data_IF_380017044821
#
_entry.id   IF_380017044821
#
_cell.length_a   1.000
_cell.length_b   1.000
_cell.length_c   1.000
_cell.angle_alpha   90.00
_cell.angle_beta   90.00
_cell.angle_gamma   90.00
#
_symmetry.space_group_name_H-M   'P 1'
#
loop_
_entity.id
_entity.type
_entity.pdbx_description
1 polymer ?
#
# COMPACT_ATOMS: atom_id res chain seq x y z
N UNK A 1 -18.75 -45.72 51.54
CA UNK A 1 -17.57 -45.69 50.54
C UNK A 1 -18.51 -44.43 49.55
N UNK A 2 -18.31 -43.38 49.50
CA UNK A 2 -18.03 -42.62 48.35
C UNK A 2 -17.22 -42.55 47.06
N UNK A 3 -17.48 -43.40 45.91
CA UNK A 3 -16.22 -43.64 45.21
C UNK A 3 -16.16 -41.90 44.47
N UNK A 4 -14.36 -41.63 44.94
CA UNK A 4 -14.38 -40.26 44.06
C UNK A 4 -14.41 -40.50 42.27
N UNK A 5 -15.37 -39.72 42.01
CA UNK A 5 -15.32 -40.46 40.43
C UNK A 5 -14.17 -39.07 39.87
N UNK A 6 -13.28 -39.68 39.15
CA UNK A 6 -11.88 -39.16 38.53
C UNK A 6 -11.70 -37.73 37.71
N UNK A 7 -12.02 -36.45 38.25
CA UNK A 7 -11.82 -35.39 37.58
C UNK A 7 -11.57 -35.66 36.01
N UNK A 8 -11.96 -36.00 34.79
CA UNK A 8 -11.66 -36.05 33.42
C UNK A 8 -10.34 -35.16 33.73
N UNK A 9 -9.22 -35.38 32.61
CA UNK A 9 -8.75 -34.41 32.28
C UNK A 9 -9.31 -33.42 31.24
N UNK A 10 -9.79 -32.24 31.66
CA UNK A 10 -10.56 -31.58 30.88
C UNK A 10 -9.13 -30.02 30.62
N UNK A 11 -9.76 -29.51 29.33
CA UNK A 11 -9.12 -28.52 28.94
C UNK A 11 -8.76 -27.35 29.86
N UNK A 12 -9.28 -27.07 31.24
CA UNK A 12 -9.44 -26.61 32.28
C UNK A 12 -7.93 -26.91 33.25
N UNK A 13 -7.07 -27.97 32.97
CA UNK A 13 -6.04 -28.71 33.46
C UNK A 13 -5.01 -28.25 32.55
N UNK A 14 -4.76 -27.53 30.85
CA UNK A 14 -3.88 -27.62 30.68
C UNK A 14 -3.40 -26.34 30.70
N UNK A 15 -1.80 -26.20 30.71
CA UNK A 15 -0.74 -25.07 31.01
C UNK A 15 -1.09 -23.73 30.25
N UNK A 16 -1.10 -22.65 31.18
CA UNK A 16 -1.05 -21.29 30.51
C UNK A 16 -0.51 -21.37 28.73
N UNK A 17 0.68 -21.53 28.84
CA UNK A 17 0.94 -21.13 27.37
C UNK A 17 0.87 -22.20 26.31
N UNK A 18 0.06 -23.24 27.02
CA UNK A 18 -0.51 -23.96 25.57
C UNK A 18 -1.66 -23.77 25.24
N UNK A 19 -2.29 -23.13 25.93
CA UNK A 19 -3.41 -22.40 25.70
C UNK A 19 -3.56 -21.57 24.76
N UNK A 20 -2.76 -20.22 25.30
CA UNK A 20 -2.36 -19.48 24.77
C UNK A 20 -2.00 -19.69 23.04
N UNK A 21 -1.01 -21.07 22.73
CA UNK A 21 -0.58 -21.21 21.62
C UNK A 21 -1.95 -21.93 20.92
N UNK A 22 -2.58 -22.40 21.65
CA UNK A 22 -3.84 -22.92 20.70
C UNK A 22 -4.80 -21.74 19.91
N UNK A 23 -5.13 -20.70 20.85
CA UNK A 23 -5.87 -19.31 20.71
C UNK A 23 -4.71 -18.55 19.67
N UNK A 24 -3.62 -18.74 19.45
CA UNK A 24 -2.80 -17.95 18.23
C UNK A 24 -3.05 -18.35 16.68
N UNK A 25 -3.37 -19.90 17.11
CA UNK A 25 -3.90 -20.71 16.05
C UNK A 25 -4.91 -19.97 15.45
N UNK A 26 -5.88 -19.61 16.21
CA UNK A 26 -7.32 -19.20 15.49
C UNK A 26 -7.33 -17.82 14.58
N UNK A 27 -7.94 -17.85 13.72
CA UNK A 27 -7.88 -16.53 12.68
C UNK A 27 -8.63 -15.30 13.23
N UNK A 28 -8.20 -14.77 13.83
CA UNK A 28 -8.21 -13.47 13.89
C UNK A 28 -9.46 -12.44 13.51
N UNK A 29 -9.40 -13.06 11.91
CA UNK A 29 -10.64 -12.70 10.90
C UNK A 29 -12.00 -13.34 11.28
N UNK A 30 -12.04 -14.25 12.25
CA UNK A 30 -13.13 -15.19 12.59
C UNK A 30 -13.53 -15.08 14.52
N UNK A 31 -13.13 -13.79 14.89
CA UNK A 31 -13.47 -13.16 15.93
C UNK A 31 -14.70 -14.34 16.69
N UNK A 32 -15.85 -15.42 16.62
CA UNK A 32 -16.43 -15.81 17.33
C UNK A 32 -16.24 -16.75 17.67
N UNK A 33 -15.05 -17.65 17.19
CA UNK A 33 -14.23 -18.57 17.77
C UNK A 33 -14.07 -18.28 18.88
N UNK A 34 -13.11 -17.37 19.15
CA UNK A 34 -12.33 -16.85 20.22
C UNK A 34 -13.10 -16.46 21.14
N UNK A 35 -14.33 -15.15 20.90
CA UNK A 35 -15.75 -14.96 21.81
C UNK A 35 -15.64 -16.17 22.41
N UNK A 36 -16.23 -17.21 21.54
CA UNK A 36 -17.26 -18.96 22.02
C UNK A 36 -15.77 -19.14 23.48
N UNK A 37 -15.02 -19.43 22.86
CA UNK A 37 -13.64 -19.77 23.85
C UNK A 37 -13.47 -18.88 25.14
N UNK A 38 -13.56 -17.68 25.16
CA UNK A 38 -13.82 -16.45 26.15
C UNK A 38 -14.49 -16.47 27.13
N UNK A 39 -16.25 -17.37 26.88
CA UNK A 39 -17.23 -16.88 27.05
C UNK A 39 -17.21 -18.81 28.18
N UNK A 40 -16.33 -19.83 28.21
CA UNK A 40 -16.25 -21.27 28.63
C UNK A 40 -15.77 -21.20 30.40
N UNK A 41 -14.88 -20.02 30.61
CA UNK A 41 -14.47 -19.78 32.04
C UNK A 41 -13.66 -18.72 32.08
N UNK A 42 -13.52 -17.87 33.17
CA UNK A 42 -12.74 -17.14 33.75
C UNK A 42 -10.92 -17.17 32.87
N UNK A 43 -10.95 -18.43 33.30
CA UNK A 43 -9.31 -18.50 32.60
C UNK A 43 -8.84 -18.09 31.36
N UNK A 44 -10.02 -18.85 30.74
CA UNK A 44 -10.30 -18.93 28.67
C UNK A 44 -10.05 -17.24 28.64
N UNK A 45 -11.19 -16.62 29.63
CA UNK A 45 -11.40 -15.17 29.31
C UNK A 45 -9.88 -14.62 29.54
N UNK A 46 -9.44 -14.48 30.43
CA UNK A 46 -8.17 -13.47 30.48
C UNK A 46 -7.30 -14.08 29.66
N UNK A 47 -6.95 -15.17 29.39
CA UNK A 47 -5.52 -15.62 28.12
C UNK A 47 -5.87 -15.39 26.80
N UNK A 48 -7.33 -15.42 26.57
CA UNK A 48 -7.92 -14.91 25.18
C UNK A 48 -8.08 -13.51 25.25
N UNK A 49 -8.04 -12.32 26.16
CA UNK A 49 -8.19 -11.08 25.82
C UNK A 49 -7.16 -10.32 25.07
N UNK A 50 -6.17 -10.82 25.05
CA UNK A 50 -5.13 -10.03 24.43
C UNK A 50 -5.09 -11.07 22.90
N UNK A 51 -5.30 -11.97 22.24
CA UNK A 51 -5.58 -11.94 21.60
C UNK A 51 -7.07 -11.16 20.96
N UNK A 52 -7.68 -11.11 21.37
CA UNK A 52 -8.83 -10.49 21.30
C UNK A 52 -8.85 -9.44 20.89
N UNK A 53 -7.99 -8.40 21.92
CA UNK A 53 -7.55 -6.96 21.79
C UNK A 53 -6.52 -6.33 20.69
N UNK A 54 -5.76 -7.14 20.61
CA UNK A 54 -4.42 -6.61 19.67
C UNK A 54 -4.47 -6.39 18.02
N UNK A 55 -5.44 -6.96 17.60
CA UNK A 55 -6.27 -6.45 16.39
C UNK A 55 -7.82 -6.41 16.76
N UNK A 56 -8.26 -4.69 16.74
CA UNK A 56 -9.46 -4.92 16.67
C UNK A 56 -9.87 -4.46 14.95
N UNK A 57 -10.84 -5.21 14.35
CA UNK A 57 -11.30 -4.79 13.25
C UNK A 57 -12.99 -3.51 13.82
N UNK A 58 -12.66 -2.66 13.47
CA UNK A 58 -14.16 -1.16 13.89
C UNK A 58 -14.80 -1.04 12.55
N UNK A 59 -15.89 -2.06 12.99
CA UNK A 59 -16.97 -1.60 11.86
C UNK A 59 -18.72 -0.90 12.53
N UNK A 60 -18.40 -0.92 13.62
CA UNK A 60 -19.57 -0.26 14.82
C UNK A 60 -18.34 0.19 15.81
N UNK A 61 -17.71 1.56 15.82
CA UNK A 61 -16.57 1.97 16.23
C UNK A 61 -17.32 2.61 17.95
N UNK A 62 -18.91 2.45 17.88
CA UNK A 62 -19.57 2.87 19.37
C UNK A 62 -19.24 2.47 20.49
N UNK A 63 -20.00 0.90 20.68
CA UNK A 63 -19.71 -0.26 22.06
C UNK A 63 -18.37 -0.52 22.05
N UNK A 64 -17.27 0.16 21.33
CA UNK A 64 -15.99 -0.18 21.28
C UNK A 64 -15.58 0.56 22.15
N UNK A 65 -15.53 2.41 21.52
CA UNK A 65 -14.83 3.11 21.83
C UNK A 65 -15.38 3.42 23.64
N UNK A 66 -16.58 3.12 24.17
CA UNK A 66 -17.23 3.30 25.15
C UNK A 66 -16.34 2.03 26.16
N UNK A 67 -16.02 1.15 25.47
CA UNK A 67 -15.62 0.30 26.58
C UNK A 67 -14.17 0.47 26.35
N UNK A 68 -13.34 0.70 25.61
CA UNK A 68 -12.07 1.31 25.95
C UNK A 68 -11.89 2.51 26.52
N UNK A 69 -12.75 3.53 26.73
CA UNK A 69 -12.58 4.32 27.19
C UNK A 69 -12.67 3.97 29.10
N UNK A 70 -13.94 3.19 29.02
CA UNK A 70 -14.34 2.87 30.69
C UNK A 70 -13.37 1.74 31.33
N UNK A 71 -12.45 1.26 30.24
CA UNK A 71 -11.13 -0.03 30.58
C UNK A 71 -10.00 0.49 29.97
N UNK A 72 -9.38 1.38 30.91
CA UNK A 72 -8.04 1.60 30.28
C UNK A 72 -6.50 0.73 30.16
N UNK A 73 -6.88 -0.84 30.57
CA UNK A 73 -5.96 -1.93 30.42
C UNK A 73 -6.50 -2.49 29.10
N UNK A 74 -7.54 -2.55 28.75
CA UNK A 74 -8.17 -3.10 27.76
C UNK A 74 -7.97 -2.38 26.31
N UNK A 75 -7.72 -0.48 26.53
CA UNK A 75 -7.06 0.59 25.43
C UNK A 75 -6.08 0.16 25.19
N UNK A 76 -5.08 -0.24 26.45
CA UNK A 76 -3.41 -0.25 26.24
C UNK A 76 -3.20 -1.16 25.44
N UNK A 77 -3.73 -3.06 25.35
CA UNK A 77 -3.54 -4.15 24.80
C UNK A 77 -3.65 -3.84 22.94
N UNK A 78 -4.70 -2.78 22.66
CA UNK A 78 -4.94 -2.69 21.12
C UNK A 78 -3.58 -1.89 20.30
N UNK A 79 -2.68 -3.09 19.33
CA UNK A 79 -1.81 -2.72 18.74
C UNK A 79 -2.01 -2.60 17.72
N UNK A 80 -3.27 -3.08 16.68
CA UNK A 80 -3.55 -3.18 14.90
C UNK A 80 -4.92 -2.82 15.13
N UNK A 81 -5.51 -1.51 14.46
CA UNK A 81 -6.64 -0.89 13.87
C UNK A 81 -6.85 -1.20 12.78
N UNK A 82 -8.09 -2.00 12.35
CA UNK A 82 -8.47 -1.98 10.80
C UNK A 82 -10.17 -0.69 11.16
N UNK A 83 -10.16 0.03 10.10
CA UNK A 83 -11.35 0.63 10.00
C UNK A 83 -12.26 0.65 8.89
N UNK A 84 -13.74 -0.23 9.19
CA UNK A 84 -13.92 -0.45 8.29
C UNK A 84 -15.52 -0.27 8.13
N UNK A 85 -16.09 1.11 7.75
CA UNK A 85 -17.16 0.96 8.09
C UNK A 85 -18.32 0.90 6.67
N UNK A 86 -17.90 0.42 6.20
CA UNK A 86 -18.85 -0.37 4.98
C UNK A 86 -19.59 -1.07 5.16
N UNK A 87 -19.32 -2.20 6.54
CA UNK A 87 -19.60 -3.53 6.87
C UNK A 87 -20.80 -3.19 8.00
N UNK A 88 -21.27 -2.41 7.97
CA UNK A 88 -22.28 -1.62 9.23
C UNK A 88 -23.70 -1.72 8.43
N UNK A 89 -24.57 -2.68 8.42
CA UNK A 89 -25.37 -2.61 7.83
C UNK A 89 -26.31 -1.36 8.16
N UNK A 90 -27.27 -0.93 7.50
CA UNK A 90 -27.98 0.64 7.41
C UNK A 90 -28.89 0.91 8.76
N UNK A 91 -27.95 1.16 9.86
CA UNK A 91 -28.89 1.50 10.61
C UNK A 91 -27.83 2.88 11.32
N UNK A 92 -27.55 3.73 10.30
CA UNK A 92 -26.50 5.17 10.45
C UNK A 92 -27.37 6.10 11.61
N UNK A 93 -28.35 6.20 11.30
CA UNK A 93 -29.34 7.06 12.12
C UNK A 93 -29.23 7.14 13.66
N UNK A 94 -29.58 5.57 14.40
CA UNK A 94 -29.45 5.54 15.37
C UNK A 94 -28.00 5.43 16.39
N UNK A 95 -26.63 5.19 15.37
CA UNK A 95 -25.72 4.98 15.80
C UNK A 95 -24.88 6.25 16.17
N UNK A 96 -25.18 7.24 14.85
CA UNK A 96 -25.38 8.73 14.75
C UNK A 96 -25.60 9.51 16.03
N UNK A 97 -26.91 8.93 16.37
CA UNK A 97 -27.68 9.73 17.46
C UNK A 97 -26.72 9.41 19.34
N UNK A 98 -26.71 8.49 19.07
CA UNK A 98 -26.41 7.50 20.43
C UNK A 98 -24.33 8.12 20.10
N UNK A 99 -23.92 8.31 19.60
CA UNK A 99 -22.42 8.75 19.22
C UNK A 99 -22.64 10.82 19.57
N UNK A 100 -23.60 11.51 19.39
CA UNK A 100 -23.75 12.71 19.47
C UNK A 100 -24.04 12.59 21.15
N UNK A 101 -24.21 11.60 21.88
CA UNK A 101 -24.95 11.78 23.27
C UNK A 101 -23.88 11.43 24.27
N UNK A 102 -22.46 10.11 23.95
CA UNK A 102 -21.76 10.30 24.73
C UNK A 102 -20.47 11.48 24.88
N UNK A 103 -20.83 12.18 23.64
CA UNK A 103 -19.79 13.32 23.19
C UNK A 103 -20.42 14.66 23.56
N UNK A 104 -21.20 14.84 24.38
CA UNK A 104 -21.67 15.28 24.96
C UNK A 104 -21.61 14.95 26.67
N UNK A 105 -21.58 13.51 27.14
CA UNK A 105 -20.94 13.51 28.30
C UNK A 105 -19.60 13.97 28.26
N UNK A 106 -18.33 13.52 27.47
CA UNK A 106 -17.03 13.71 27.54
C UNK A 106 -17.04 14.96 27.79
N UNK A 107 -17.56 15.43 26.82
CA UNK A 107 -17.63 17.41 27.22
C UNK A 107 -17.71 17.59 28.40
N UNK A 108 -18.86 17.09 28.87
CA UNK A 108 -19.01 17.46 30.46
C UNK A 108 -17.85 16.97 31.30
N UNK A 109 -16.92 16.00 31.03
CA UNK A 109 -16.27 15.35 32.06
C UNK A 109 -14.91 15.65 32.22
N UNK A 110 -14.95 16.94 31.33
CA UNK A 110 -13.34 17.52 31.40
C UNK A 110 -12.41 16.98 30.45
N UNK A 111 -12.44 16.25 29.24
CA UNK A 111 -11.86 16.10 28.30
C UNK A 111 -11.29 17.39 27.10
N UNK A 112 -9.85 17.41 27.64
CA UNK A 112 -9.11 18.81 27.22
C UNK A 112 -9.97 19.69 26.05
N UNK A 113 -10.26 20.92 26.31
CA UNK A 113 -10.34 21.94 25.68
C UNK A 113 -10.22 21.56 24.05
N UNK A 114 -11.22 21.16 23.54
CA UNK A 114 -11.56 21.92 21.88
C UNK A 114 -12.53 22.65 22.04
N UNK A 115 -11.75 23.72 21.54
CA UNK A 115 -12.02 25.19 21.63
C UNK A 115 -13.25 24.85 20.51
N UNK A 116 -14.66 25.26 20.57
CA UNK A 116 -15.66 25.25 20.05
C UNK A 116 -15.52 26.42 19.04
N UNK A 117 -16.80 26.37 17.85
CA UNK A 117 -17.91 26.71 17.75
C UNK A 117 -18.88 25.75 17.18
N UNK A 118 -20.22 25.13 17.66
CA UNK A 118 -21.29 24.90 16.70
C UNK A 118 -21.13 23.73 15.87
N UNK A 119 -20.68 22.20 16.38
CA UNK A 119 -20.62 20.88 15.63
C UNK A 119 -21.40 20.29 16.43
N UNK A 120 -22.88 20.76 16.48
CA UNK A 120 -23.83 19.75 16.95
C UNK A 120 -25.03 19.37 15.93
N UNK A 121 -24.02 18.72 15.05
CA UNK A 121 -25.27 17.39 14.25
C UNK A 121 -24.76 16.26 13.30
N UNK A 122 -23.37 17.07 13.40
CA UNK A 122 -22.88 15.47 12.18
C UNK A 122 -21.08 15.66 12.29
N UNK A 123 -20.70 14.91 13.20
CA UNK A 123 -19.74 14.08 13.13
C UNK A 123 -19.54 13.44 12.09
N UNK A 124 -18.38 13.05 11.30
CA UNK A 124 -17.73 12.58 10.36
C UNK A 124 -17.34 11.70 11.10
N UNK A 125 -17.39 10.28 10.01
CA UNK A 125 -16.42 9.54 10.74
C UNK A 125 -14.91 9.15 10.78
N UNK A 126 -14.31 10.36 9.96
CA UNK A 126 -12.63 10.44 10.64
C UNK A 126 -12.42 11.38 11.37
N UNK A 127 -13.56 12.20 12.11
CA UNK A 127 -13.41 12.86 13.73
C UNK A 127 -13.29 11.83 14.34
N UNK A 128 -14.13 10.87 14.37
CA UNK A 128 -14.49 9.50 15.55
C UNK A 128 -13.33 9.07 15.58
N UNK A 129 -12.62 8.70 14.62
CA UNK A 129 -11.12 7.63 14.13
C UNK A 129 -10.59 8.96 14.90
N UNK A 130 -10.37 10.33 14.59
CA UNK A 130 -9.55 11.01 15.40
C UNK A 130 -9.30 10.55 17.22
N UNK A 131 -10.79 10.55 17.28
CA UNK A 131 -11.24 10.82 19.02
C UNK A 131 -10.63 9.06 19.09
N UNK A 132 -11.19 7.92 18.55
CA UNK A 132 -10.85 6.78 18.82
C UNK A 132 -9.26 6.34 18.85
N UNK A 133 -8.24 7.21 18.20
CA UNK A 133 -7.19 6.72 18.46
C UNK A 133 -6.55 7.62 19.74
N UNK A 134 -6.99 8.61 20.01
CA UNK A 134 -6.54 8.99 21.28
C UNK A 134 -7.28 8.28 22.64
N UNK A 135 -8.23 7.10 22.35
CA UNK A 135 -8.19 6.63 23.75
C UNK A 135 -7.59 4.74 23.15
N UNK A 136 -6.54 4.74 22.57
CA UNK A 136 -5.97 4.03 22.19
C UNK A 136 -4.59 3.81 22.29
N UNK A 137 -3.77 4.20 23.20
CA UNK A 137 -2.55 5.19 23.15
C UNK A 137 -1.25 3.87 22.46
N UNK A 138 -1.66 2.69 22.80
CA UNK A 138 -0.59 1.72 22.43
C UNK A 138 -0.84 0.98 20.59
N UNK A 139 -1.57 1.92 19.58
CA UNK A 139 -1.75 1.23 18.47
C UNK A 139 0.09 1.42 17.49
N UNK A 140 0.21 0.32 16.92
CA UNK A 140 1.44 0.27 16.40
C UNK A 140 1.07 0.40 14.57
N UNK A 141 0.06 -0.43 14.19
CA UNK A 141 -0.58 -0.14 13.02
C UNK A 141 -2.52 0.14 12.38
N UNK A 142 -2.11 1.07 11.82
CA UNK A 142 -3.62 1.86 11.42
C UNK A 142 -3.96 1.34 10.09
N UNK A 143 -5.09 0.79 9.83
CA UNK A 143 -5.03 0.37 8.02
C UNK A 143 -6.63 0.77 8.18
N UNK A 144 -6.94 1.71 7.24
CA UNK A 144 -7.94 2.22 7.12
C UNK A 144 -8.52 2.18 5.70
N UNK A 145 -9.94 1.77 5.52
CA UNK A 145 -9.99 0.99 3.97
C UNK A 145 -11.13 1.39 3.09
N UNK A 146 -11.66 2.48 3.42
CA UNK A 146 -12.42 3.67 3.12
C UNK A 146 -12.47 5.14 3.34
N UNK A 147 -12.49 5.86 2.40
CA UNK A 147 -12.41 7.42 3.06
C UNK A 147 -13.44 8.38 1.92
N UNK A 148 -14.63 7.15 0.91
CA UNK A 148 -14.99 8.07 0.37
C UNK A 148 -15.71 9.17 0.56
N UNK A 149 -16.74 8.68 2.04
CA UNK A 149 -17.28 9.97 2.63
C UNK A 149 -16.51 11.09 3.42
N UNK A 150 -14.87 10.94 3.70
CA UNK A 150 -14.90 12.00 4.50
C UNK A 150 -14.47 13.27 3.55
N UNK A 151 -14.15 13.98 4.73
CA UNK A 151 -14.35 15.42 4.33
C UNK A 151 -12.67 15.80 3.33
N UNK A 152 -13.20 16.26 2.34
CA UNK A 152 -12.31 16.70 1.44
C UNK A 152 -11.99 18.06 2.07
N UNK A 153 -10.29 18.41 2.10
CA UNK A 153 -10.18 19.69 2.15
C UNK A 153 -9.53 20.20 3.26
N UNK A 154 -9.37 18.85 4.51
CA UNK A 154 -9.16 19.15 5.43
C UNK A 154 -7.71 18.36 5.85
N UNK A 155 -6.69 18.73 6.92
CA UNK A 155 -6.06 17.54 7.64
C UNK A 155 -6.51 16.71 8.58
N UNK A 156 -6.75 15.68 8.24
CA UNK A 156 -7.63 14.54 9.13
C UNK A 156 -6.79 14.26 10.38
N UNK A 157 -5.90 14.12 10.42
CA UNK A 157 -4.82 13.60 11.94
C UNK A 157 -4.78 14.85 12.21
N UNK A 158 -4.73 16.28 12.57
CA UNK A 158 -4.05 17.11 12.58
C UNK A 158 -4.32 17.10 14.32
N UNK A 159 -5.77 17.16 14.73
CA UNK A 159 -5.88 17.00 16.22
C UNK A 159 -5.13 15.40 17.10
N UNK A 160 -5.01 14.40 16.17
CA UNK A 160 -5.01 13.10 16.89
C UNK A 160 -3.14 13.51 16.94
N UNK A 161 -2.46 14.13 16.27
CA UNK A 161 -1.03 14.58 15.79
C UNK A 161 -0.32 15.68 17.42
N UNK A 162 -1.41 16.59 17.69
CA UNK A 162 -1.28 17.38 19.17
C UNK A 162 -1.69 17.03 20.37
N UNK A 163 -2.54 15.87 20.17
CA UNK A 163 -2.29 15.68 21.69
C UNK A 163 -1.25 14.83 22.04
N UNK A 164 -1.13 15.25 23.25
CA UNK A 164 0.14 14.50 24.28
C UNK A 164 0.27 13.02 24.25
N UNK A 165 0.79 12.00 23.61
CA UNK A 165 0.95 10.89 23.91
C UNK A 165 0.00 9.66 22.85
N UNK A 166 -1.28 10.52 22.35
CA UNK A 166 -1.45 9.98 20.83
C UNK A 166 -0.17 9.96 19.93
N UNK A 167 -0.74 8.62 19.15
CA UNK A 167 0.44 8.23 18.28
C UNK A 167 1.57 7.58 18.53
N UNK A 168 2.15 8.20 20.06
CA UNK A 168 3.45 7.82 19.90
C UNK A 168 4.19 6.01 19.44
N UNK A 169 3.28 5.02 19.19
CA UNK A 169 3.73 3.83 19.01
C UNK A 169 3.29 3.21 17.61
N UNK A 170 2.89 4.62 16.73
CA UNK A 170 2.06 4.14 15.68
C UNK A 170 3.77 4.02 14.54
N UNK A 171 4.11 2.63 14.21
CA UNK A 171 4.69 2.16 13.16
C UNK A 171 4.64 2.34 11.79
N UNK A 172 3.12 2.00 11.83
CA UNK A 172 2.77 1.97 10.11
C UNK A 172 1.06 2.22 9.99
N UNK A 173 1.30 2.99 8.85
CA UNK A 173 0.06 3.00 8.32
C UNK A 173 -0.66 2.98 7.29
N UNK A 174 -2.22 2.36 7.24
CA UNK A 174 -2.31 1.84 5.36
C UNK A 174 -3.68 2.42 5.19
N UNK A 175 -3.58 3.25 3.74
CA UNK A 175 -5.32 4.27 3.61
C UNK A 175 -5.78 3.69 2.33
N UNK A 176 -6.67 2.74 2.03
CA UNK A 176 -7.66 2.91 1.20
C UNK A 176 -8.41 4.27 0.63
N UNK A 177 -8.14 4.84 -0.50
CA UNK A 177 -8.54 6.13 -0.89
C UNK A 177 -10.35 5.88 -1.20
N UNK A 178 -10.48 6.98 -1.68
CA UNK A 178 -10.34 8.17 -2.34
C UNK A 178 -9.72 9.03 -1.35
N UNK A 179 -8.51 9.81 -1.82
CA UNK A 179 -7.88 11.09 -0.87
C UNK A 179 -6.70 11.86 -1.56
N UNK A 180 -6.69 12.74 -0.90
CA UNK A 180 -5.45 13.80 -1.42
C UNK A 180 -4.48 13.65 -0.73
N UNK A 181 -3.08 13.52 -1.02
CA UNK A 181 -1.77 13.31 -0.44
C UNK A 181 -1.63 14.19 0.79
N UNK A 182 -2.22 15.53 0.84
CA UNK A 182 -1.75 16.18 1.60
C UNK A 182 -2.63 16.63 2.91
N UNK A 183 -4.29 15.03 2.92
CA UNK A 183 -4.69 14.88 3.94
C UNK A 183 -4.02 14.52 4.72
N UNK A 184 -3.09 13.75 4.93
CA UNK A 184 -2.27 12.69 5.47
C UNK A 184 -1.19 13.52 6.18
N UNK A 185 -0.87 15.10 5.87
CA UNK A 185 0.44 15.39 6.31
C UNK A 185 0.80 15.22 7.59
N UNK A 186 -0.31 15.76 8.32
CA UNK A 186 0.34 15.46 10.13
C UNK A 186 0.77 14.27 10.15
N UNK A 187 0.64 13.12 9.70
CA UNK A 187 0.64 11.59 10.04
C UNK A 187 2.55 11.80 9.63
N UNK A 188 3.65 12.39 8.85
CA UNK A 188 4.87 12.40 8.89
C UNK A 188 5.46 12.99 9.95
N UNK A 189 4.38 13.94 10.54
CA UNK A 189 4.81 14.73 11.86
C UNK A 189 5.21 13.11 13.33
N UNK A 190 4.58 12.44 13.14
CA UNK A 190 4.44 11.07 13.90
C UNK A 190 6.19 10.89 14.24
N UNK A 191 6.27 10.69 15.21
CA UNK A 191 8.30 10.72 15.54
C UNK A 191 8.63 9.23 15.21
N UNK A 192 7.42 8.07 15.83
CA UNK A 192 7.51 6.72 15.72
C UNK A 192 7.30 6.16 14.22
N UNK A 193 6.50 6.59 12.94
CA UNK A 193 6.43 6.19 12.48
C UNK A 193 7.41 5.98 11.37
N UNK A 194 7.17 5.07 10.38
CA UNK A 194 8.27 4.28 9.34
C UNK A 194 8.19 4.38 8.09
N UNK A 195 6.38 3.09 8.03
CA UNK A 195 5.92 2.57 6.78
C UNK A 195 4.56 3.80 6.76
N UNK A 196 4.35 4.23 5.47
CA UNK A 196 3.38 4.53 5.15
C UNK A 196 2.85 4.38 3.66
N UNK A 197 1.53 3.20 3.55
CA UNK A 197 0.91 3.04 2.48
C UNK A 197 -0.17 3.52 1.98
N UNK A 198 -0.66 4.07 0.70
CA UNK A 198 -1.40 4.73 0.49
C UNK A 198 -2.04 4.29 -0.86
N UNK A 199 -3.34 3.75 -0.88
CA UNK A 199 -3.72 3.54 -2.42
C UNK A 199 -4.96 4.08 -2.67
N UNK A 200 -5.27 4.90 -4.28
CA UNK A 200 -5.92 5.24 -4.31
C UNK A 200 -6.25 6.86 -3.94
N UNK A 201 -5.10 7.71 -4.38
CA UNK A 201 -4.84 8.88 -4.39
C UNK A 201 -5.13 9.74 -5.58
N UNK A 202 -6.02 10.53 -4.95
CA UNK A 202 -6.32 11.38 -6.44
C UNK A 202 -5.64 12.68 -6.28
N UNK A 203 -6.06 13.09 -7.14
CA UNK A 203 -6.13 14.73 -7.36
C UNK A 203 -7.14 15.39 -7.76
N UNK A 204 -7.53 16.60 -6.66
CA UNK A 204 -8.49 17.22 -7.10
C UNK A 204 -8.87 18.29 -7.32
N UNK A 205 -9.33 18.82 -8.30
CA UNK A 205 -9.75 20.21 -8.51
C UNK A 205 -9.37 21.68 -7.74
N UNK A 206 -8.56 22.24 -7.67
CA UNK A 206 -8.21 23.51 -6.86
C UNK A 206 -8.95 24.55 -6.94
N UNK A 207 -10.16 24.73 -6.58
CA UNK A 207 -11.07 25.43 -6.78
C UNK A 207 -10.28 26.89 -5.47
N UNK A 208 -10.81 28.35 -5.39
CA UNK A 208 -10.45 28.80 -4.44
C UNK A 208 -11.61 29.09 -3.26
N UNK A 209 -12.94 28.35 -3.33
CA UNK A 209 -13.85 28.45 -2.37
C UNK A 209 -13.63 27.47 -1.91
N UNK A 210 -12.89 26.30 -1.99
CA UNK A 210 -13.25 25.11 -1.34
C UNK A 210 -12.05 24.40 -0.28
N UNK A 211 -10.99 25.59 -0.29
CA UNK A 211 -9.77 24.93 0.17
C UNK A 211 -9.37 26.13 1.86
N UNK A 212 -10.44 26.16 2.53
CA UNK A 212 -9.97 27.10 3.90
C UNK A 212 -9.06 26.34 4.83
N UNK A 213 -8.63 25.74 4.68
CA UNK A 213 -7.57 24.99 5.48
C UNK A 213 -5.99 25.24 5.07
N UNK A 214 -5.71 25.05 4.13
CA UNK A 214 -4.74 24.23 2.99
C UNK A 214 -4.15 25.85 3.11
N UNK A 215 -4.74 27.02 2.93
CA UNK A 215 -4.27 28.49 2.53
C UNK A 215 -4.42 29.31 3.59
N UNK A 216 -5.38 29.17 5.33
CA UNK A 216 -5.24 30.17 6.17
C UNK A 216 -3.99 29.81 7.20
N UNK A 217 -4.14 28.27 7.74
CA UNK A 217 -2.90 28.27 8.48
C UNK A 217 -2.04 27.67 8.83
N UNK A 218 -1.49 26.92 8.18
CA UNK A 218 0.17 26.77 7.70
C UNK A 218 0.08 26.00 5.93
N UNK A 219 1.36 26.92 5.62
CA UNK A 219 1.32 25.80 3.89
C UNK A 219 1.97 24.70 4.18
N UNK A 220 1.76 23.44 3.35
CA UNK A 220 2.07 21.89 3.40
C UNK A 220 3.82 22.48 3.23
N UNK A 221 4.46 23.30 2.82
CA UNK A 221 5.90 23.41 2.70
C UNK A 221 6.28 23.74 4.16
N UNK A 222 5.43 24.86 4.57
CA UNK A 222 5.52 24.82 5.85
C UNK A 222 5.68 24.02 6.84
N UNK A 223 4.56 22.87 7.11
CA UNK A 223 4.30 22.11 8.30
C UNK A 223 5.29 20.87 7.52
N UNK A 224 5.85 20.53 6.63
CA UNK A 224 6.45 19.47 6.21
C UNK A 224 7.97 20.20 5.71
N UNK A 225 8.65 20.66 6.75
CA UNK A 225 9.96 21.09 6.41
C UNK A 225 11.03 20.12 6.66
N UNK A 226 12.18 20.15 5.58
CA UNK A 226 13.14 19.43 5.31
C UNK A 226 13.41 18.53 6.46
N UNK A 227 13.52 16.98 6.34
CA UNK A 227 14.18 16.38 7.60
C UNK A 227 13.38 15.96 8.64
N UNK A 228 12.37 16.94 8.82
CA UNK A 228 10.83 16.90 10.15
C UNK A 228 10.97 15.44 9.87
N UNK A 229 10.39 14.59 9.59
CA UNK A 229 9.86 13.58 9.21
C UNK A 229 10.95 12.39 9.54
N UNK A 230 10.48 11.06 10.07
CA UNK A 230 11.13 9.78 10.18
C UNK A 230 10.82 8.64 9.56
N UNK A 231 9.58 8.70 8.52
CA UNK A 231 9.14 8.04 7.43
C UNK A 231 10.36 7.37 6.79
N UNK A 232 10.81 6.11 6.71
CA UNK A 232 11.38 5.19 6.13
C UNK A 232 11.02 4.54 4.64
N UNK A 233 9.93 4.50 4.55
CA UNK A 233 9.24 3.97 3.75
C UNK A 233 7.75 4.67 3.05
N UNK A 234 7.66 5.24 1.61
CA UNK A 234 6.70 5.25 1.10
C UNK A 234 6.12 4.72 0.01
N UNK A 235 5.08 4.12 0.05
CA UNK A 235 4.11 3.30 -0.89
C UNK A 235 3.26 4.10 -1.70
N UNK A 236 2.72 4.55 -2.74
CA UNK A 236 1.38 4.57 -3.18
C UNK A 236 1.18 4.36 -4.45
N UNK A 237 -0.02 3.53 -4.50
CA UNK A 237 -0.44 2.93 -5.05
C UNK A 237 -1.80 3.60 -6.15
N UNK A 238 -1.98 3.09 -7.30
CA UNK A 238 -3.20 4.06 -8.34
C UNK A 238 -3.04 5.70 -7.29
N UNK A 239 -2.28 6.07 -7.66
CA UNK A 239 -1.63 7.38 -7.38
C UNK A 239 -1.65 8.29 -8.23
N UNK A 240 -2.36 9.24 -8.39
CA UNK A 240 -2.54 10.33 -8.53
C UNK A 240 -1.65 12.15 -7.89
N UNK A 241 -0.53 12.15 -8.00
CA UNK A 241 0.15 13.57 -7.59
C UNK A 241 0.85 14.10 -8.04
N UNK A 242 0.56 15.61 -8.11
CA UNK A 242 1.51 17.00 -8.62
C UNK A 242 3.23 16.47 -7.53
N UNK A 243 3.62 16.56 -9.13
CA UNK A 243 5.46 16.46 -8.66
C UNK A 243 5.96 17.09 -7.50
N UNK A 244 5.39 18.97 -7.22
CA UNK A 244 5.58 19.35 -6.13
C UNK A 244 5.10 19.39 -4.78
N UNK A 245 3.73 18.65 -4.42
CA UNK A 245 3.08 18.52 -3.66
C UNK A 245 4.25 16.71 -3.21
N UNK A 246 3.94 16.18 -3.82
CA UNK A 246 4.84 15.00 -3.78
C UNK A 246 6.30 15.15 -3.40
N UNK A 247 7.16 15.97 -3.85
CA UNK A 247 8.54 16.71 -2.98
C UNK A 247 8.49 16.96 -1.97
N UNK A 248 6.94 17.77 -1.17
CA UNK A 248 7.13 18.18 0.40
C UNK A 248 7.53 17.07 0.86
N UNK A 249 6.58 16.13 0.92
CA UNK A 249 6.66 14.75 1.40
C UNK A 249 7.84 13.90 1.52
N UNK A 250 8.54 13.65 0.21
CA UNK A 250 9.63 13.15 0.18
C UNK A 250 11.23 13.74 0.68
N UNK A 251 10.93 15.31 0.43
CA UNK A 251 12.24 16.27 1.46
C UNK A 251 11.95 16.07 2.98
N UNK A 252 10.68 15.94 3.69
CA UNK A 252 10.28 15.90 4.79
C UNK A 252 11.15 14.71 5.10
N UNK A 253 11.42 13.40 4.98
CA UNK A 253 11.93 12.40 5.13
C UNK A 253 13.65 12.34 5.28
N UNK A 254 13.83 12.61 6.81
CA UNK A 254 15.24 12.56 7.12
C UNK A 254 16.10 11.46 6.39
N UNK A 255 15.52 9.74 6.50
CA UNK A 255 16.18 8.37 5.76
C UNK A 255 15.22 7.82 5.16
N UNK A 256 14.95 8.45 3.97
CA UNK A 256 13.87 7.45 2.98
C UNK A 256 14.20 6.50 2.05
N UNK A 257 14.09 4.71 2.82
CA UNK A 257 14.76 3.98 1.96
C UNK A 257 14.10 3.56 1.25
N UNK A 258 12.68 3.44 1.34
CA UNK A 258 11.81 2.79 0.22
C UNK A 258 10.97 3.89 -0.35
N UNK A 259 11.49 3.92 -2.00
CA UNK A 259 10.06 4.86 -2.67
C UNK A 259 9.01 3.84 -3.46
N UNK A 260 7.85 3.45 -3.60
CA UNK A 260 6.87 3.23 -4.20
C UNK A 260 6.26 4.40 -4.61
N UNK A 261 6.03 3.95 -6.05
CA UNK A 261 4.93 4.89 -7.30
C UNK A 261 4.21 4.02 -7.99
N UNK A 262 3.27 4.24 -7.98
CA UNK A 262 2.48 3.44 -9.26
C UNK A 262 1.23 4.49 -9.68
N UNK A 263 1.52 4.99 -10.45
CA UNK A 263 0.64 6.00 -11.11
C UNK A 263 -0.81 5.49 -11.93
N UNK A 264 -1.76 6.20 -11.74
CA UNK A 264 -3.35 5.67 -12.40
C UNK A 264 -3.96 7.39 -12.63
N UNK A 265 -4.10 7.29 -13.95
CA UNK A 265 -4.50 8.51 -15.01
C UNK A 265 -5.94 8.71 -14.42
N UNK A 266 -6.77 7.92 -14.15
CA UNK A 266 -7.93 7.78 -14.05
C UNK A 266 -8.00 8.54 -12.32
N UNK A 267 -6.90 8.87 -11.73
CA UNK A 267 -7.20 9.13 -10.73
C UNK A 267 -7.05 10.76 -10.55
N UNK A 268 -6.35 11.57 -11.61
CA UNK A 268 -6.50 12.77 -11.78
C UNK A 268 -8.28 13.04 -12.09
N UNK A 269 -8.46 13.90 -11.05
CA UNK A 269 -9.96 14.12 -11.26
C UNK A 269 -9.85 16.12 -11.41
N UNK A 270 -9.21 16.56 -12.14
CA UNK A 270 -9.10 17.71 -12.44
C UNK A 270 -9.85 17.74 -13.66
N UNK A 271 -10.10 19.13 -14.19
CA UNK A 271 -10.72 19.36 -15.62
C UNK A 271 -9.71 19.50 -16.72
N UNK A 272 -8.44 19.96 -15.63
CA UNK A 272 -7.66 20.28 -17.06
C UNK A 272 -6.72 18.92 -17.89
N UNK A 273 -6.54 19.19 -19.03
CA UNK A 273 -5.64 18.48 -19.49
C UNK A 273 -4.33 17.73 -18.42
N UNK A 274 -4.66 16.85 -18.41
CA UNK A 274 -2.63 15.78 -17.32
C UNK A 274 -1.99 16.54 -18.28
N UNK A 275 -0.91 16.82 -17.25
CA UNK A 275 0.42 16.95 -17.38
C UNK A 275 0.54 15.49 -18.05
N UNK A 276 1.59 15.42 -19.20
CA UNK A 276 2.43 13.90 -20.03
C UNK A 276 2.76 13.54 -19.00
N UNK A 277 2.42 12.20 -18.75
CA UNK A 277 2.92 11.15 -18.04
C UNK A 277 4.66 11.12 -18.38
N UNK A 278 5.13 11.80 -19.21
CA UNK A 278 6.60 11.77 -19.44
C UNK A 278 7.11 13.13 -18.59
N UNK A 279 6.55 13.96 -18.71
CA UNK A 279 6.99 15.15 -17.72
C UNK A 279 6.61 15.06 -15.84
N UNK A 280 5.62 13.99 -15.69
CA UNK A 280 5.52 13.33 -14.50
C UNK A 280 6.59 12.76 -13.87
N UNK A 281 7.20 11.91 -14.71
CA UNK A 281 8.10 11.22 -14.72
C UNK A 281 9.34 11.62 -13.95
N UNK A 282 9.81 13.28 -15.27
CA UNK A 282 10.71 13.51 -15.06
C UNK A 282 10.91 14.45 -13.70
N UNK A 283 9.63 14.71 -13.18
CA UNK A 283 9.58 15.75 -12.19
C UNK A 283 10.08 14.53 -10.81
N UNK A 284 9.91 13.50 -10.82
CA UNK A 284 10.35 12.83 -9.70
C UNK A 284 11.80 13.05 -9.28
N UNK A 285 12.89 13.53 -10.58
CA UNK A 285 14.14 13.65 -10.01
C UNK A 285 14.17 14.67 -9.57
N UNK A 286 13.45 16.01 -9.13
CA UNK A 286 12.94 16.98 -8.04
C UNK A 286 12.72 16.49 -6.64
N UNK A 287 11.39 15.37 -6.90
CA UNK A 287 10.77 14.90 -5.49
C UNK A 287 11.68 14.31 -4.93
N UNK A 288 13.11 13.40 -5.84
CA UNK A 288 13.61 12.55 -4.71
C UNK A 288 15.36 13.17 -4.76
N UNK A 289 15.33 14.50 -5.03
CA UNK A 289 16.89 14.84 -5.03
C UNK A 289 17.43 15.03 -3.89
N UNK A 290 16.47 15.16 -2.55
CA UNK A 290 17.09 14.71 -1.15
C UNK A 290 17.21 13.51 -0.50
N UNK A 291 17.05 12.37 -1.29
CA UNK A 291 17.23 11.02 -0.64
C UNK A 291 17.82 9.81 -1.19
N UNK A 292 18.71 11.01 -2.53
CA UNK A 292 19.69 9.75 -3.54
C UNK A 292 20.43 9.37 -2.56
N UNK A 293 20.98 9.39 -1.25
CA UNK A 293 21.85 8.84 -0.33
C UNK A 293 21.58 8.05 0.47
N UNK A 294 20.06 8.11 0.59
CA UNK A 294 19.59 7.19 1.83
C UNK A 294 18.43 6.12 0.86
N UNK A 295 18.24 6.24 -0.71
CA UNK A 295 17.29 5.66 -0.83
C UNK A 295 17.77 4.44 -1.57
N UNK A 296 17.30 2.82 -1.02
CA UNK A 296 17.53 1.52 -0.95
C UNK A 296 17.13 1.02 -1.87
N UNK A 297 15.63 1.09 -2.27
CA UNK A 297 14.79 0.74 -3.19
C UNK A 297 13.71 1.78 -3.57
N UNK A 298 13.99 1.76 -4.80
CA UNK A 298 12.68 2.46 -5.90
C UNK A 298 11.82 1.65 -6.72
N UNK A 299 10.87 1.84 -6.82
CA UNK A 299 9.53 1.54 -7.59
C UNK A 299 8.52 2.31 -8.16
N UNK A 300 9.08 2.65 -9.47
CA UNK A 300 8.04 3.64 -10.20
C UNK A 300 7.40 2.62 -11.42
N UNK A 301 5.77 2.35 -11.58
CA UNK A 301 4.85 2.37 -12.51
C UNK A 301 4.04 2.97 -13.00
N UNK A 302 3.19 2.71 -14.16
CA UNK A 302 2.75 3.41 -14.64
C UNK A 302 1.22 2.83 -15.11
N UNK A 303 0.14 3.66 -15.71
CA UNK A 303 -0.33 3.10 -16.78
C UNK A 303 0.15 2.24 -18.10
N UNK A 304 -0.34 1.11 -18.14
CA UNK A 304 0.02 0.50 -19.08
C UNK A 304 -0.23 1.31 -20.87
N UNK A 305 -1.45 1.60 -20.92
CA UNK A 305 -1.96 1.82 -21.60
C UNK A 305 -1.00 3.31 -22.01
N UNK A 306 -0.34 3.72 -21.48
CA UNK A 306 0.31 5.33 -21.48
C UNK A 306 1.54 4.98 -21.38
N UNK A 307 2.35 4.16 -21.20
CA UNK A 307 3.96 3.84 -21.13
C UNK A 307 4.43 3.81 -22.39
N UNK A 308 5.54 4.21 -22.48
CA UNK A 308 6.58 3.32 -23.71
C UNK A 308 7.93 3.98 -23.23
N UNK A 309 9.32 3.79 -24.15
CA UNK A 309 10.11 3.01 -23.30
C UNK A 309 10.87 4.41 -23.12
N UNK A 310 10.59 6.07 -23.63
CA UNK A 310 11.20 6.58 -23.04
C UNK A 310 10.83 6.96 -21.48
N UNK A 311 9.75 6.17 -21.00
CA UNK A 311 9.20 6.68 -19.09
C UNK A 311 10.29 5.68 -18.82
N UNK A 312 10.95 4.20 -19.08
CA UNK A 312 11.79 3.45 -18.43
C UNK A 312 13.27 4.12 -18.58
N UNK A 313 13.50 4.92 -19.56
CA UNK A 313 14.36 5.56 -19.50
C UNK A 313 14.67 6.57 -18.49
N UNK A 314 13.57 7.54 -18.25
CA UNK A 314 13.55 8.33 -17.49
C UNK A 314 13.70 7.67 -16.15
N UNK A 315 13.01 6.47 -15.42
CA UNK A 315 13.07 5.66 -14.69
C UNK A 315 14.50 5.58 -14.49
N UNK A 316 15.37 4.61 -15.28
CA UNK A 316 16.64 4.50 -15.39
C UNK A 316 17.64 5.82 -15.11
N UNK A 317 17.53 7.05 -15.79
CA UNK A 317 17.94 7.72 -15.36
C UNK A 317 17.75 8.68 -14.25
N UNK A 318 16.62 8.39 -13.44
CA UNK A 318 16.63 9.15 -11.68
C UNK A 318 17.39 7.65 -10.62
N UNK A 319 17.44 6.61 -11.60
CA UNK A 319 18.14 5.51 -10.46
C UNK A 319 19.32 5.44 -10.70
N UNK A 320 19.87 6.63 -11.60
CA UNK A 320 21.53 6.35 -11.85
C UNK A 320 21.98 7.41 -10.74
N UNK A 321 21.66 8.24 -10.20
CA UNK A 321 22.33 9.24 -9.34
C UNK A 321 21.78 9.11 -8.12
N UNK A 322 21.17 7.61 -7.43
CA UNK A 322 20.86 7.07 -6.12
C UNK A 322 22.10 6.50 -5.98
N UNK A 323 23.22 6.64 -4.94
CA UNK A 323 24.06 6.17 -4.79
C UNK A 323 24.00 4.59 -4.10
N UNK A 324 22.96 4.31 -3.42
CA UNK A 324 22.97 3.74 -2.16
C UNK A 324 21.93 2.32 -2.86
N UNK A 325 21.65 2.63 -4.24
CA UNK A 325 19.92 1.75 -4.46
C UNK A 325 20.80 0.52 -4.75
N UNK A 326 19.63 -0.28 -4.27
CA UNK A 326 20.14 -2.31 -4.19
C UNK A 326 18.67 -2.68 -5.31
N UNK A 327 17.44 -2.53 -5.45
CA UNK A 327 16.72 -2.61 -5.81
C UNK A 327 15.76 -1.21 -6.67
N UNK A 328 15.66 -1.96 -7.57
CA UNK A 328 14.73 -1.52 -8.53
C UNK A 328 13.71 -1.68 -9.45
N UNK A 329 12.51 -1.13 -9.40
CA UNK A 329 11.13 -1.63 -9.99
C UNK A 329 10.88 -0.36 -11.53
N UNK A 330 10.95 -1.00 -12.72
CA UNK A 330 10.76 0.40 -13.46
C UNK A 330 9.21 -0.14 -14.15
N UNK A 331 8.79 -1.03 -14.03
CA UNK A 331 6.98 -0.67 -14.61
C UNK A 331 7.16 -1.75 -16.15
N UNK A 332 6.66 -1.43 -16.44
CA UNK A 332 6.36 -1.91 -18.19
C UNK A 332 7.12 -1.64 -19.05
N UNK A 333 7.67 -2.04 -19.65
CA UNK A 333 8.66 -2.00 -20.91
C UNK A 333 7.94 -2.63 -22.36
N UNK A 334 7.74 -1.31 -22.95
CA UNK A 334 6.76 -1.51 -24.19
C UNK A 334 7.84 -1.40 -25.30
N UNK A 335 7.21 -1.91 -26.38
CA UNK A 335 7.63 -1.53 -27.47
C UNK A 335 7.33 -0.17 -28.03
N UNK A 336 9.16 0.67 -28.20
CA UNK A 336 8.44 1.84 -28.70
C UNK A 336 8.50 1.70 -30.46
N UNK A 337 7.98 2.22 -30.94
CA UNK A 337 8.00 2.03 -32.72
C UNK A 337 9.50 3.15 -33.02
N UNK A 338 10.62 3.38 -32.19
CA UNK A 338 11.66 3.99 -33.03
C UNK A 338 12.26 2.99 -33.89
N UNK A 339 11.88 2.74 -35.36
CA UNK A 339 12.37 2.24 -36.65
C UNK A 339 13.67 2.01 -36.89
N UNK A 340 13.97 3.50 -36.39
CA UNK A 340 16.16 3.29 -36.07
C UNK A 340 16.76 3.06 -35.21
N UNK A 341 16.30 2.86 -33.86
CA UNK A 341 16.84 2.10 -32.72
C UNK A 341 17.22 0.76 -32.34
N UNK A 342 18.44 0.31 -32.89
CA UNK A 342 18.28 -1.00 -32.56
C UNK A 342 18.93 -1.85 -31.60
N UNK A 343 17.55 -3.16 -30.50
CA UNK A 343 17.69 -3.52 -29.61
C UNK A 343 19.12 -3.47 -28.75
N UNK A 344 19.87 -3.64 -29.13
CA UNK A 344 21.49 -3.20 -28.87
C UNK A 344 21.91 -1.98 -28.73
N UNK A 345 21.70 -1.17 -29.22
CA UNK A 345 21.59 0.49 -28.72
C UNK A 345 20.88 0.46 -27.60
N UNK A 346 19.63 0.18 -27.38
CA UNK A 346 18.56 0.40 -26.84
C UNK A 346 19.16 -0.17 -25.36
N UNK A 347 19.47 -1.17 -24.76
CA UNK A 347 19.78 -2.51 -23.91
C UNK A 347 21.59 -1.74 -23.55
N UNK A 348 22.03 -1.11 -24.37
CA UNK A 348 23.38 -0.76 -24.12
C UNK A 348 23.39 0.74 -23.07
N UNK A 349 22.15 1.59 -23.54
CA UNK A 349 21.79 2.74 -23.41
C UNK A 349 20.88 2.70 -22.07
N UNK A 350 20.25 2.04 -21.96
CA UNK A 350 19.59 1.70 -20.39
C UNK A 350 20.35 0.90 -19.87
N UNK A 351 21.17 -0.01 -19.99
CA UNK A 351 22.47 -0.17 -18.70
C UNK A 351 22.93 0.61 -18.58
N UNK A 352 24.16 1.58 -19.08
CA UNK A 352 24.45 2.58 -18.91
C UNK A 352 23.69 3.61 -17.77
N UNK A 353 22.52 3.68 -17.48
CA UNK A 353 21.56 4.49 -17.02
C UNK A 353 20.97 3.86 -15.37
N UNK A 354 21.66 2.31 -15.22
CA UNK A 354 21.73 1.84 -14.43
C UNK A 354 22.50 1.94 -13.01
N UNK A 355 22.54 1.95 -11.53
CA UNK A 355 23.53 2.23 -10.83
C UNK A 355 24.41 0.94 -10.62
N UNK A 356 25.73 1.40 -10.40
CA UNK A 356 26.45 -0.34 -10.54
C UNK A 356 26.04 -0.65 -9.27
N UNK A 357 25.41 0.28 -7.99
CA UNK A 357 24.84 -0.23 -6.52
C UNK A 357 23.68 -1.66 -6.92
N UNK A 358 22.98 -2.18 -7.85
CA UNK A 358 21.79 -2.71 -7.99
C UNK A 358 22.27 -4.15 -7.98
N UNK A 359 21.39 -4.52 -6.81
CA UNK A 359 21.37 -6.29 -7.02
C UNK A 359 20.30 -6.67 -6.89
N UNK A 360 19.30 -6.15 -7.30
CA UNK A 360 17.82 -6.53 -7.93
C UNK A 360 17.05 -5.74 -8.65
N UNK A 361 16.75 -6.18 -10.20
CA UNK A 361 16.21 -5.94 -11.51
C UNK A 361 15.23 -5.92 -11.24
N UNK A 362 13.49 -5.46 -11.10
CA UNK A 362 12.02 -5.85 -11.50
C UNK A 362 12.06 -5.21 -12.74
N UNK A 363 11.00 -5.26 -13.82
CA UNK A 363 9.90 -4.81 -14.44
C UNK A 363 9.18 -5.64 -15.37
N UNK A 364 7.79 -5.26 -15.56
CA UNK A 364 6.97 -5.68 -16.60
C UNK A 364 7.24 -5.88 -17.69
N UNK A 365 7.04 -6.41 -18.89
CA UNK A 365 7.27 -6.29 -20.39
C UNK A 365 6.09 -6.45 -21.34
N UNK A 366 5.76 -5.48 -22.26
CA UNK A 366 4.47 -5.81 -23.04
C UNK A 366 5.27 -6.89 -24.14
N UNK A 367 4.23 -8.07 -23.88
CA UNK A 367 4.12 -9.39 -24.60
C UNK A 367 2.95 -9.16 -26.14
N UNK A 368 2.72 -7.98 -26.39
CA UNK A 368 1.74 -7.71 -28.06
C UNK A 368 2.80 -7.69 -29.31
N UNK A 369 1.97 -8.31 -30.07
CA UNK A 369 2.25 -8.86 -31.56
C UNK A 369 3.32 -7.67 -32.12
N UNK A 370 3.63 -7.01 -31.45
CA UNK A 370 4.29 -5.38 -32.42
C UNK A 370 6.26 -6.45 -31.68
N UNK A 371 6.52 -7.20 -31.28
CA UNK A 371 7.77 -7.36 -30.81
C UNK A 371 8.31 -8.12 -32.05
N UNK A 372 7.77 -8.57 -33.01
CA UNK A 372 8.05 -9.58 -34.37
C UNK A 372 6.81 -10.64 -34.79
N UNK A 373 7.13 -11.45 -35.49
CA UNK A 373 5.73 -12.35 -36.12
C UNK A 373 4.94 -13.04 -34.78
N UNK A 374 5.55 -13.36 -33.81
CA UNK A 374 5.32 -14.16 -32.39
C UNK A 374 4.83 -13.22 -31.47
N UNK A 375 5.28 -12.04 -31.72
CA UNK A 375 5.09 -11.02 -30.19
C UNK A 375 6.25 -11.23 -28.94
N UNK A 376 7.21 -12.38 -28.78
CA UNK A 376 8.07 -12.44 -27.71
C UNK A 376 9.53 -12.79 -28.57
N UNK A 377 9.78 -12.47 -29.77
CA UNK A 377 11.05 -12.70 -29.97
C UNK A 377 12.00 -11.43 -29.91
N UNK A 378 11.54 -10.25 -29.94
CA UNK A 378 11.88 -9.15 -29.63
C UNK A 378 12.48 -8.94 -27.60
N UNK A 379 11.16 -9.02 -27.23
CA UNK A 379 11.69 -9.24 -25.36
C UNK A 379 12.54 -10.57 -24.97
N UNK A 380 13.11 -11.44 -25.67
CA UNK A 380 13.51 -12.32 -25.47
C UNK A 380 15.09 -11.88 -26.27
N UNK A 381 15.43 -11.23 -27.24
CA UNK A 381 16.46 -10.52 -28.14
C UNK A 381 16.91 -9.95 -26.82
N UNK A 382 16.01 -8.55 -26.11
CA UNK A 382 16.38 -7.92 -25.24
C UNK A 382 16.99 -8.79 -24.18
N UNK A 383 16.49 -9.22 -23.68
CA UNK A 383 16.90 -10.08 -22.53
C UNK A 383 17.96 -10.81 -22.64
N UNK A 384 18.30 -11.47 -23.99
CA UNK A 384 19.46 -11.65 -24.22
C UNK A 384 20.45 -11.05 -24.15
N UNK A 385 20.83 -9.59 -24.97
CA UNK A 385 21.53 -8.85 -25.12
C UNK A 385 21.67 -8.23 -23.57
N UNK A 386 20.87 -7.95 -23.00
CA UNK A 386 20.65 -7.72 -21.16
C UNK A 386 21.78 -8.59 -20.44
N UNK A 387 21.32 -9.84 -20.68
CA UNK A 387 22.11 -11.25 -19.70
C UNK A 387 24.04 -11.06 -20.57
N UNK A 388 23.92 -10.59 -21.83
CA UNK A 388 25.56 -10.84 -22.11
C UNK A 388 26.68 -9.25 -21.71
N UNK A 389 25.69 -8.47 -21.58
CA UNK A 389 26.24 -6.70 -21.80
C UNK A 389 26.26 -6.28 -20.04
N UNK A 390 25.09 -6.74 -19.13
CA UNK A 390 24.99 -6.28 -17.60
C UNK A 390 26.29 -6.17 -16.89
N UNK A 391 26.16 -7.87 -17.04
CA UNK A 391 27.85 -8.06 -16.29
C UNK A 391 28.88 -7.47 -16.28
N UNK A 392 29.43 -6.61 -16.97
CA UNK A 392 30.39 -5.83 -17.49
C UNK A 392 30.31 -4.55 -16.79
N UNK A 393 28.80 -4.06 -16.43
CA UNK A 393 28.60 -2.24 -16.04
C UNK A 393 27.74 -2.92 -14.47
N UNK A 394 27.07 -4.07 -14.30
CA UNK A 394 26.56 -4.06 -12.97
C UNK A 394 27.02 -5.08 -12.86
N UNK A 395 28.27 -5.29 -11.21
CA UNK A 395 29.00 -5.91 -10.67
C UNK A 395 28.05 -6.61 -9.99
N UNK A 396 27.28 -5.73 -8.91
CA UNK A 396 26.62 -6.50 -7.51
C UNK A 396 25.06 -6.70 -8.20
N UNK A 397 24.54 -7.02 -9.64
CA UNK A 397 23.69 -7.69 -10.14
C UNK A 397 23.40 -9.06 -9.74
N UNK A 398 22.62 -9.45 -8.84
CA UNK A 398 22.13 -10.71 -8.63
C UNK A 398 20.91 -11.41 -8.86
N UNK A 399 20.07 -10.57 -9.14
CA UNK A 399 18.76 -10.44 -9.43
C UNK A 399 17.81 -9.73 -10.71
N UNK A 400 17.27 -10.25 -12.06
CA UNK A 400 16.90 -9.75 -12.87
C UNK A 400 15.15 -10.57 -12.92
N UNK A 401 14.29 -10.42 -12.43
CA UNK A 401 12.88 -10.42 -12.89
C UNK A 401 12.23 -9.80 -13.71
N UNK A 402 11.36 -10.59 -14.27
CA UNK A 402 10.08 -10.17 -15.41
C UNK A 402 8.63 -10.53 -14.30
N UNK A 403 7.86 -9.72 -14.12
CA UNK A 403 6.85 -9.57 -13.47
C UNK A 403 5.63 -9.76 -13.75
N UNK A 404 4.37 -9.84 -13.10
CA UNK A 404 3.19 -9.17 -13.63
C UNK A 404 2.78 -9.56 -15.58
N UNK A 405 3.71 -10.89 -15.86
CA UNK A 405 3.04 -11.44 -17.07
C UNK A 405 1.39 -12.10 -17.10
N UNK A 406 1.17 -12.16 -17.83
CA UNK A 406 -0.53 -12.79 -18.18
C UNK A 406 0.05 -14.89 -18.15
N UNK A 407 -0.72 -15.50 -17.24
CA UNK A 407 -0.68 -16.51 -16.59
C UNK A 407 -1.71 -17.31 -18.02
N UNK A 408 -2.51 -16.86 -18.27
CA UNK A 408 -2.99 -17.00 -19.70
C UNK A 408 -2.29 -17.41 -21.04
N UNK A 409 -1.70 -16.71 -20.79
CA UNK A 409 -0.18 -17.67 -21.65
C UNK A 409 0.34 -18.95 -21.78
N UNK A 410 -0.25 -19.35 -20.14
CA UNK A 410 -0.16 -21.17 -20.20
C UNK A 410 1.79 -21.63 -20.35
N UNK A 411 2.26 -21.41 -21.29
CA UNK A 411 3.51 -21.83 -21.57
C UNK A 411 4.19 -20.91 -22.15
N UNK A 412 4.33 -19.79 -21.67
CA UNK A 412 5.26 -18.67 -22.23
C UNK A 412 6.28 -17.52 -21.53
N UNK A 413 7.23 -17.69 -22.05
CA UNK A 413 8.13 -17.95 -23.69
C UNK A 413 8.38 -19.32 -23.32
N UNK A 414 8.85 -20.34 -24.32
CA UNK A 414 9.26 -21.35 -24.51
C UNK A 414 10.78 -21.59 -24.17
N UNK A 415 11.85 -19.72 -24.43
CA UNK A 415 13.16 -19.79 -24.63
C UNK A 415 13.30 -19.10 -23.10
N UNK A 416 12.94 -19.16 -22.24
CA UNK A 416 12.93 -18.87 -20.79
C UNK A 416 14.04 -20.04 -20.22
N UNK A 417 13.84 -20.94 -20.43
CA UNK A 417 15.29 -22.24 -20.11
C UNK A 417 16.43 -21.57 -20.88
N UNK A 418 16.86 -21.12 -21.90
CA UNK A 418 17.83 -21.02 -22.26
C UNK A 418 18.13 -19.39 -22.13
N UNK A 419 17.08 -18.47 -21.21
CA UNK A 419 18.10 -17.15 -20.53
C UNK A 419 18.05 -17.67 -19.37
N UNK A 420 17.23 -18.40 -18.56
CA UNK A 420 17.78 -18.52 -17.04
C UNK A 420 19.49 -19.45 -16.99
N UNK A 421 19.86 -19.59 -18.53
CA UNK A 421 20.96 -20.26 -18.53
C UNK A 421 21.92 -19.21 -19.09
N UNK A 422 21.82 -18.35 -19.99
CA UNK A 422 22.15 -16.83 -20.20
C UNK A 422 22.89 -16.01 -18.70
N UNK A 423 21.66 -16.18 -18.18
CA UNK A 423 21.84 -15.07 -16.46
C UNK A 423 22.40 -15.67 -15.54
N UNK A 424 22.36 -17.27 -15.82
CA UNK A 424 23.32 -18.39 -14.78
C UNK A 424 24.70 -18.59 -15.48
N UNK A 425 25.10 -17.87 -16.36
CA UNK A 425 26.71 -17.91 -16.87
C UNK A 425 27.35 -16.89 -16.24
N UNK A 426 26.32 -15.83 -15.61
CA UNK A 426 26.99 -14.78 -15.23
C UNK A 426 26.60 -14.40 -14.02
N UNK A 427 26.72 -15.25 -13.08
CA UNK A 427 25.81 -16.01 -11.79
C UNK A 427 24.34 -14.94 -11.53
N UNK A 428 23.95 -14.86 -12.24
CA UNK A 428 22.71 -13.82 -12.29
C UNK A 428 21.18 -15.16 -12.33
N UNK A 429 20.92 -14.42 -11.10
CA UNK A 429 19.18 -15.55 -10.91
C UNK A 429 18.31 -14.40 -11.75
N UNK A 430 17.88 -14.96 -12.88
CA UNK A 430 16.87 -14.93 -13.62
C UNK A 430 15.45 -15.01 -13.30
N UNK A 431 14.76 -14.23 -12.77
CA UNK A 431 13.20 -15.10 -12.44
C UNK A 431 12.07 -14.68 -13.28
N UNK A 432 10.77 -15.55 -13.49
CA UNK A 432 9.92 -14.77 -14.55
C UNK A 432 8.79 -15.61 -13.29
N UNK A 433 7.86 -14.25 -13.12
CA UNK A 433 6.85 -14.20 -11.88
C UNK A 433 5.57 -13.81 -12.77
N UNK A 434 4.76 -14.97 -12.82
CA UNK A 434 3.69 -14.38 -13.26
C UNK A 434 2.32 -13.47 -12.52
N UNK A 435 1.76 -13.05 -13.31
CA UNK A 435 0.46 -12.27 -12.93
C UNK A 435 -0.37 -12.72 -11.40
N UNK A 436 -0.63 -12.14 -10.41
CA UNK A 436 -1.75 -12.84 -9.53
C UNK A 436 -3.18 -12.93 -10.49
N UNK A 437 -3.73 -14.46 -10.05
CA UNK A 437 -4.67 -14.58 -11.50
C UNK A 437 -5.45 -14.50 -9.74
N UNK A 438 -6.76 -13.14 -9.88
CA UNK A 438 -8.06 -13.08 -8.78
C UNK A 438 -8.91 -14.54 -9.02
N UNK A 439 -8.26 -15.42 -8.21
CA UNK A 439 -9.21 -16.71 -8.18
C UNK A 439 -10.52 -16.54 -7.83
N UNK A 440 -11.16 -17.64 -8.27
CA UNK A 440 -11.55 -18.24 -9.53
C UNK A 440 -12.91 -18.50 -10.45
N UNK A 441 -13.19 -17.62 -11.57
CA UNK A 441 -14.04 -18.54 -12.37
C UNK A 441 -12.82 -19.77 -13.17
N UNK A 442 -13.79 -20.58 -13.02
CA UNK A 442 -12.86 -21.76 -13.57
C UNK A 442 -13.23 -21.30 -15.18
N UNK A 443 -11.59 -21.58 -15.63
CA UNK A 443 -11.23 -21.49 -17.27
C UNK A 443 -12.48 -22.58 -17.61
N UNK A 444 -13.39 -22.15 -18.26
CA UNK A 444 -14.60 -22.54 -19.00
C UNK A 444 -13.38 -23.14 -20.37
N UNK A 445 -13.13 -24.11 -20.00
CA UNK A 445 -13.04 -25.40 -21.23
C UNK A 445 -13.79 -25.36 -22.26
N UNK A 446 -14.20 -25.21 -23.54
CA UNK A 446 -14.60 -24.62 -24.21
C UNK A 446 -14.27 -26.82 -24.91
N UNK A 447 -15.96 -27.23 -25.08
CA UNK A 447 -16.04 -28.69 -25.58
C UNK A 447 -15.98 -28.82 -27.20
N UNK A 448 -15.70 -27.84 -27.95
CA UNK A 448 -15.03 -27.91 -29.37
C UNK A 448 -13.91 -27.78 -29.30
N UNK A 449 -12.98 -28.55 -29.24
CA UNK A 449 -11.38 -28.14 -29.52
C UNK A 449 -11.05 -29.73 -30.56
N UNK A 450 -10.27 -29.37 -31.32
CA UNK A 450 -9.34 -30.44 -31.95
C UNK A 450 -8.28 -31.21 -31.16
N UNK A 451 -8.05 -32.85 -31.03
CA UNK A 451 -7.46 -33.28 -30.39
C UNK A 451 -5.96 -32.56 -30.18
N UNK A 452 -5.78 -32.13 -28.81
CA UNK A 452 -4.30 -31.81 -28.81
C UNK A 452 -3.98 -30.18 -28.76
N UNK A 453 -5.33 -29.40 -28.87
CA UNK A 453 -5.21 -28.12 -27.86
C UNK A 453 -6.66 -28.11 -27.07
N UNK A 454 -6.11 -26.85 -26.17
CA UNK A 454 -7.35 -26.58 -24.94
C UNK A 454 -7.50 -25.31 -25.38
N UNK A 455 -8.94 -25.13 -25.93
CA UNK A 455 -9.39 -23.50 -25.65
C UNK A 455 -9.26 -23.35 -24.62
N UNK A 456 -9.57 -21.89 -23.76
CA UNK A 456 -10.02 -21.30 -22.83
C UNK A 456 -10.73 -20.51 -22.74
N UNK A 457 -12.16 -20.14 -23.08
CA UNK A 457 -13.13 -18.85 -23.11
C UNK A 457 -12.93 -18.36 -21.84
N UNK A 458 -12.70 -16.77 -22.29
CA UNK A 458 -12.74 -15.65 -21.41
C UNK A 458 -14.15 -15.37 -21.20
N UNK A 459 -14.45 -15.26 -19.88
CA UNK A 459 -15.94 -14.67 -20.28
C UNK A 459 -15.67 -13.35 -20.28
N UNK A 460 -14.77 -12.20 -20.04
CA UNK A 460 -14.80 -10.95 -19.97
C UNK A 460 -14.40 -10.70 -21.18
N UNK A 461 -14.04 -11.66 -22.47
CA UNK A 461 -13.66 -10.86 -24.20
C UNK A 461 -14.81 -10.42 -24.29
N UNK A 462 -16.20 -9.74 -24.00
CA UNK A 462 -16.59 -9.21 -24.77
C UNK A 462 -16.67 -7.43 -24.13
N UNK A 463 -16.29 -7.56 -23.04
CA UNK A 463 -15.62 -6.07 -22.52
C UNK A 463 -14.50 -5.44 -23.34
N UNK A 464 -13.88 -5.90 -24.12
CA UNK A 464 -12.39 -5.26 -25.15
C UNK A 464 -12.78 -4.53 -25.66
N UNK A 465 -14.49 -4.86 -26.64
CA UNK A 465 -14.93 -3.74 -27.71
C UNK A 465 -15.89 -3.56 -27.41
N UNK A 466 -15.26 -2.21 -27.37
CA UNK A 466 -16.45 -1.00 -27.30
C UNK A 466 -15.39 0.46 -27.03
#
# INVERSE_FOLDING_TARGET
MATELASNPGFGTLPSELVMNIIEWLPIENPRDIRNLSLTSRRMYQLSLDHMYKHILVTCPWPLTQKLLHDPKLAARVQKVTWDLKTADDDGNEKRRNLCRLMRFLQTAGATSMNRPRMFLTWRDHQFMAFFITVTPAIHTLIIKDTSEWENNIYWFRQAVVEVGALQHLRRVHIHGPLCLEQIAHLFLVPSLRDVTVIDLVQLERTPENYLEWKQDTTLRTLLEPGVSFVENITLKRACVEPLVLAYFTMACKNLKSFVYETDVHNDLRRMRPASLLSKFQGLSFVLTGNHASLEKLSVRGDHQMLYQKHIMQVARLASVMSNLRSLDMGLITHDDDPEQSVTDFVTQFICYLPPTLEELTFEMDWQEHWGAKGWEGPTEMLRCFAETAPMVLPLLKRVAVVDWPPKLCYFPPDFAMLYQCFAEHNVHFASIPADIPVPDPLRMSEFVEPGWVFVEDPDAEFWHN
#
